data_IF_517725883261
#
_entry.id   IF_517725883261
#
_cell.length_a   1.000
_cell.length_b   1.000
_cell.length_c   1.000
_cell.angle_alpha   90.00
_cell.angle_beta   90.00
_cell.angle_gamma   90.00
#
_symmetry.space_group_name_H-M   'P 1'
#
loop_
_entity.id
_entity.type
_entity.pdbx_description
1 polymer ?
#
# COMPACT_ATOMS: atom_id res chain seq x y z
N UNK A 1 6.02 -8.42 -21.62
CA UNK A 1 4.50 -8.30 -22.11
C UNK A 1 3.73 -7.63 -23.60
N UNK A 2 4.15 -6.88 -24.02
CA UNK A 2 3.55 -6.59 -25.07
C UNK A 2 4.03 -7.34 -26.39
N UNK A 3 5.63 -8.12 -26.50
CA UNK A 3 5.98 -9.14 -27.74
C UNK A 3 5.18 -10.23 -26.86
N UNK A 4 4.91 -10.48 -25.91
CA UNK A 4 4.14 -11.90 -25.96
C UNK A 4 2.47 -11.69 -26.21
N UNK A 5 1.82 -10.68 -26.08
CA UNK A 5 0.32 -10.19 -26.58
C UNK A 5 0.77 -10.32 -28.22
N UNK A 6 1.98 -9.98 -28.70
CA UNK A 6 1.99 -9.57 -30.27
C UNK A 6 2.13 -11.00 -31.22
N UNK A 7 2.87 -11.96 -30.24
CA UNK A 7 2.73 -13.38 -30.34
C UNK A 7 1.70 -14.39 -30.09
N UNK A 8 0.84 -13.96 -30.01
CA UNK A 8 -0.50 -14.53 -29.64
C UNK A 8 -0.18 -15.42 -28.18
N UNK A 9 0.79 -15.21 -27.48
CA UNK A 9 1.41 -16.15 -26.61
C UNK A 9 0.80 -16.13 -24.74
N UNK A 10 -0.41 -15.35 -25.20
CA UNK A 10 -1.09 -14.65 -23.73
C UNK A 10 -2.60 -15.43 -24.14
N UNK A 11 -2.62 -16.32 -23.02
CA UNK A 11 -3.91 -17.21 -23.30
C UNK A 11 -5.22 -16.58 -23.19
N UNK A 12 -5.88 -16.65 -24.10
CA UNK A 12 -7.42 -15.75 -24.50
C UNK A 12 -7.08 -14.53 -24.37
N UNK A 13 -5.89 -14.01 -24.61
CA UNK A 13 -6.13 -12.59 -25.24
C UNK A 13 -6.47 -11.74 -26.21
N UNK A 14 -7.48 -10.98 -26.30
CA UNK A 14 -7.83 -10.32 -27.54
C UNK A 14 -7.51 -8.85 -27.93
N UNK A 15 -7.58 -8.20 -29.01
CA UNK A 15 -8.17 -6.60 -29.01
C UNK A 15 -9.05 -5.90 -28.73
N UNK A 16 -9.65 -4.73 -28.34
CA UNK A 16 -10.53 -4.17 -28.68
C UNK A 16 -9.93 -2.93 -29.15
N UNK A 17 -10.25 -1.98 -29.93
CA UNK A 17 -9.23 -0.91 -30.16
C UNK A 17 -7.94 -0.96 -30.33
N UNK A 18 -7.58 -0.12 -29.05
CA UNK A 18 -6.18 0.09 -29.16
C UNK A 18 -5.67 -0.47 -27.94
N UNK A 19 -6.45 -1.36 -27.28
CA UNK A 19 -6.39 -1.74 -26.06
C UNK A 19 -6.43 -3.83 -26.43
N UNK A 20 -5.44 -4.22 -25.19
CA UNK A 20 -5.70 -5.56 -24.87
C UNK A 20 -6.30 -6.06 -23.99
N UNK A 21 -8.00 -6.70 -24.05
CA UNK A 21 -8.00 -7.72 -22.87
C UNK A 21 -7.21 -8.49 -22.57
N UNK A 22 -7.34 -9.11 -21.28
CA UNK A 22 -6.15 -10.22 -21.29
C UNK A 22 -7.16 -10.77 -19.88
N UNK A 23 -7.29 -11.73 -19.85
CA UNK A 23 -8.42 -12.75 -19.02
C UNK A 23 -6.98 -13.63 -18.12
N UNK A 24 -7.91 -13.51 -16.69
CA UNK A 24 -6.84 -14.22 -15.73
C UNK A 24 -7.47 -15.40 -15.34
N UNK A 25 -6.35 -16.17 -14.82
CA UNK A 25 -6.47 -17.43 -14.21
C UNK A 25 -6.33 -17.45 -12.96
N UNK A 26 -6.99 -17.86 -11.88
CA UNK A 26 -6.31 -17.98 -11.09
C UNK A 26 -5.73 -16.23 -10.25
N UNK A 27 -6.04 -15.44 -10.95
CA UNK A 27 -5.58 -13.95 -10.74
C UNK A 27 -4.34 -13.64 -11.69
N UNK A 28 -3.39 -14.02 -12.55
CA UNK A 28 -2.75 -14.29 -13.36
C UNK A 28 -3.34 -14.53 -14.58
N UNK A 29 -1.80 -14.10 -15.72
CA UNK A 29 -2.69 -14.22 -17.20
C UNK A 29 -1.82 -15.12 -17.18
N UNK A 30 -2.28 -16.48 -17.86
CA UNK A 30 -1.62 -17.07 -18.37
C UNK A 30 -0.47 -17.28 -19.88
N UNK A 31 0.12 -17.72 -19.80
CA UNK A 31 1.68 -17.89 -20.72
C UNK A 31 1.59 -19.30 -21.31
N UNK A 32 1.44 -19.34 -23.12
CA UNK A 32 2.09 -20.30 -23.74
C UNK A 32 3.68 -20.56 -23.74
N UNK A 33 4.20 -21.24 -23.42
CA UNK A 33 5.09 -21.89 -23.66
C UNK A 33 5.83 -21.91 -25.05
N UNK A 34 6.79 -21.36 -25.39
CA UNK A 34 7.71 -21.08 -26.63
C UNK A 34 8.86 -21.62 -26.39
N UNK A 35 9.65 -22.06 -27.66
CA UNK A 35 10.65 -22.98 -27.98
C UNK A 35 12.17 -21.42 -27.64
N UNK A 36 11.54 -20.10 -28.06
CA UNK A 36 12.59 -18.68 -27.70
C UNK A 36 11.74 -17.71 -27.96
N UNK A 37 12.33 -16.63 -27.12
CA UNK A 37 11.91 -15.68 -26.29
C UNK A 37 11.19 -15.83 -25.07
N UNK A 38 10.97 -14.10 -24.83
CA UNK A 38 10.58 -13.57 -23.14
C UNK A 38 9.64 -14.77 -22.60
N UNK A 39 9.89 -15.29 -21.20
CA UNK A 39 8.76 -15.18 -20.50
C UNK A 39 8.09 -14.89 -19.98
N UNK A 40 6.85 -15.09 -19.74
CA UNK A 40 6.12 -14.75 -18.61
C UNK A 40 6.91 -14.09 -17.35
N UNK A 41 6.81 -12.76 -16.75
CA UNK A 41 7.42 -12.32 -15.46
C UNK A 41 6.22 -11.08 -15.26
N UNK A 42 5.54 -11.92 -14.50
CA UNK A 42 4.55 -11.38 -13.68
C UNK A 42 5.27 -10.63 -12.22
N UNK A 43 5.12 -9.22 -11.87
CA UNK A 43 5.40 -8.83 -10.46
C UNK A 43 5.13 -9.76 -9.25
N UNK A 44 5.87 -10.68 -8.91
CA UNK A 44 5.92 -11.44 -8.06
C UNK A 44 6.35 -11.10 -6.65
N UNK A 45 6.64 -9.99 -6.76
CA UNK A 45 6.84 -8.95 -5.31
C UNK A 45 5.73 -8.99 -4.58
N UNK A 46 5.58 -9.27 -3.26
CA UNK A 46 4.77 -9.35 -2.17
C UNK A 46 4.52 -7.91 -2.19
N UNK A 47 2.99 -7.32 -2.58
CA UNK A 47 2.80 -5.76 -2.39
C UNK A 47 3.02 -5.29 -1.33
N UNK A 48 3.70 -3.64 -1.20
CA UNK A 48 3.99 -3.54 -0.14
C UNK A 48 3.25 -3.41 1.04
N UNK A 49 3.08 -3.88 2.05
CA UNK A 49 2.35 -3.65 3.28
C UNK A 49 2.03 -2.26 3.59
N UNK A 50 0.47 -2.80 3.73
CA UNK A 50 -0.56 -0.91 3.76
C UNK A 50 0.23 -0.80 5.21
N UNK A 51 0.39 0.25 5.32
CA UNK A 51 1.03 1.23 6.46
C UNK A 51 -0.48 2.03 7.03
N UNK A 52 -0.59 1.56 8.29
CA UNK A 52 -1.55 2.37 8.75
C UNK A 52 -1.16 3.65 9.86
N UNK A 53 -1.24 5.03 9.47
CA UNK A 53 -0.73 6.21 9.99
C UNK A 53 -2.17 6.59 11.02
N UNK A 54 -1.75 6.44 12.39
CA UNK A 54 -2.98 6.84 13.44
C UNK A 54 -2.34 8.33 14.12
N UNK A 55 -3.43 9.44 14.31
CA UNK A 55 -2.94 10.58 15.04
C UNK A 55 -3.59 10.24 16.77
N UNK A 56 -2.40 10.16 17.41
CA UNK A 56 -3.16 10.07 18.47
C UNK A 56 -3.09 11.31 19.96
N UNK A 57 -5.13 11.32 19.29
CA UNK A 57 -5.05 11.83 20.28
C UNK A 57 -5.19 11.96 21.96
N UNK A 58 -4.68 10.89 22.81
CA UNK A 58 -4.61 11.17 23.92
C UNK A 58 -3.35 11.37 23.90
N UNK A 59 -2.11 11.25 23.60
CA UNK A 59 -0.69 12.24 23.07
C UNK A 59 -1.09 13.49 23.23
N UNK A 60 -1.70 13.99 21.86
CA UNK A 60 -2.03 15.45 21.64
C UNK A 60 -2.76 15.91 23.11
N UNK A 61 -3.71 15.24 23.66
CA UNK A 61 -4.13 16.08 25.09
C UNK A 61 -3.61 16.24 26.42
N UNK A 62 -2.42 15.27 25.94
CA UNK A 62 -1.79 14.93 27.63
C UNK A 62 -0.15 15.99 27.50
N UNK A 63 0.24 16.52 26.27
CA UNK A 63 1.08 16.64 25.79
C UNK A 63 0.84 18.45 25.84
N UNK A 64 -0.22 19.12 25.56
CA UNK A 64 -0.85 20.36 26.66
C UNK A 64 -0.01 20.63 28.18
N UNK A 65 -0.16 19.77 28.40
CA UNK A 65 0.04 20.22 29.91
C UNK A 65 1.30 19.94 30.25
N UNK A 66 2.58 19.45 29.54
CA UNK A 66 3.78 19.17 29.66
C UNK A 66 4.92 20.07 29.04
N UNK A 67 5.69 19.74 30.01
CA UNK A 67 6.93 20.89 29.71
C UNK A 67 7.12 19.70 27.79
N UNK A 68 8.39 20.80 27.29
CA UNK A 68 8.64 20.19 25.76
C UNK A 68 9.63 19.06 25.96
N UNK A 69 10.50 18.84 26.98
CA UNK A 69 11.07 17.48 27.08
C UNK A 69 10.02 16.32 27.21
N UNK A 70 8.75 16.49 27.61
CA UNK A 70 8.06 15.14 28.05
C UNK A 70 6.95 15.00 27.53
N UNK A 71 6.84 16.33 26.48
CA UNK A 71 6.39 15.82 25.32
C UNK A 71 5.83 14.37 24.21
N UNK A 72 4.97 13.53 23.89
CA UNK A 72 5.32 12.14 23.33
C UNK A 72 4.73 12.39 22.24
N UNK A 73 5.81 11.80 21.11
CA UNK A 73 5.10 11.88 19.55
C UNK A 73 3.79 11.37 19.46
N UNK A 74 3.21 12.23 18.61
CA UNK A 74 1.51 12.25 18.63
C UNK A 74 1.23 11.23 17.14
N UNK A 75 2.36 11.20 16.51
CA UNK A 75 1.93 10.52 14.94
C UNK A 75 2.47 8.78 14.94
N UNK A 76 1.65 7.92 15.11
CA UNK A 76 1.99 6.75 14.79
C UNK A 76 1.55 5.79 13.31
N UNK A 77 2.50 5.19 13.23
CA UNK A 77 2.78 4.08 11.54
C UNK A 77 2.75 2.84 11.85
N UNK A 78 1.84 2.01 11.51
CA UNK A 78 2.16 0.65 11.90
C UNK A 78 2.04 -0.33 10.62
N UNK A 79 3.17 -0.84 10.15
CA UNK A 79 3.15 -1.42 9.17
C UNK A 79 4.08 -3.27 9.32
N UNK A 80 3.72 -3.91 8.87
CA UNK A 80 4.33 -5.30 8.83
C UNK A 80 4.62 -6.12 10.59
N UNK A 81 3.66 -5.60 11.30
CA UNK A 81 3.75 -6.07 12.72
C UNK A 81 4.81 -4.55 13.46
N UNK A 82 5.85 -3.48 12.69
CA UNK A 82 6.59 -2.87 13.20
C UNK A 82 5.49 -1.53 13.78
N UNK A 83 5.59 -0.60 14.67
CA UNK A 83 5.05 0.44 15.42
C UNK A 83 6.32 1.92 15.35
N UNK A 84 5.80 2.81 14.23
CA UNK A 84 7.16 4.03 15.25
C UNK A 84 6.26 5.20 15.21
N UNK A 85 7.07 5.93 15.59
CA UNK A 85 6.45 7.58 16.12
C UNK A 85 7.65 8.57 15.87
N UNK A 86 6.34 9.64 15.31
CA UNK A 86 7.08 10.83 15.03
C UNK A 86 5.65 11.80 15.17
N UNK A 87 6.35 12.85 15.38
CA UNK A 87 5.93 14.05 15.46
C UNK A 87 5.75 15.19 13.69
N UNK A 88 6.02 14.53 12.37
CA UNK A 88 5.95 14.83 11.11
C UNK A 88 6.50 13.63 10.64
N UNK A 89 5.91 13.22 9.44
CA UNK A 89 5.68 12.45 8.92
C UNK A 89 5.23 12.49 7.43
N UNK A 90 6.30 12.11 6.39
CA UNK A 90 5.68 12.64 4.80
C UNK A 90 5.10 11.48 4.47
N UNK A 91 4.12 11.71 3.33
CA UNK A 91 3.73 10.21 2.39
C UNK A 91 4.16 10.29 0.98
N UNK A 92 4.82 9.69 0.61
CA UNK A 92 5.49 9.50 -0.98
C UNK A 92 4.62 9.20 -2.03
N UNK A 93 3.21 9.55 -1.73
CA UNK A 93 2.36 8.84 -2.97
C UNK A 93 1.05 8.58 -2.54
N UNK A 94 0.27 8.13 -3.39
CA UNK A 94 -1.54 8.07 -2.87
C UNK A 94 -1.48 7.47 -1.21
N UNK A 95 -2.75 8.24 -0.77
CA UNK A 95 -3.03 7.44 0.14
C UNK A 95 -4.66 7.26 0.34
N UNK A 96 -5.29 6.76 1.46
CA UNK A 96 -6.63 7.18 1.73
C UNK A 96 -6.72 7.53 3.47
N UNK A 97 -7.92 8.26 3.75
CA UNK A 97 -8.23 8.49 4.64
C UNK A 97 -9.40 7.56 5.00
N UNK A 98 -9.33 6.90 6.07
CA UNK A 98 -10.49 6.06 6.63
C UNK A 98 -11.30 6.47 8.15
N UNK A 99 -12.38 6.26 7.86
CA UNK A 99 -12.99 6.74 8.91
C UNK A 99 -14.11 5.61 9.23
N UNK A 100 -14.36 4.37 10.18
CA UNK A 100 -14.99 3.23 10.56
C UNK A 100 -14.88 3.43 11.96
N UNK A 101 -16.16 3.80 12.88
CA UNK A 101 -16.81 3.94 13.97
C UNK A 101 -16.56 2.43 14.94
N UNK A 102 -17.52 1.62 14.34
CA UNK A 102 -18.30 0.30 14.37
C UNK A 102 -16.77 -0.59 14.68
N UNK A 103 -15.89 -0.69 13.87
CA UNK A 103 -14.82 -1.93 13.83
C UNK A 103 -13.33 -0.82 13.46
N UNK A 104 -13.08 -0.19 14.79
CA UNK A 104 -11.73 0.81 15.05
C UNK A 104 -10.82 -0.52 14.75
N UNK A 105 -9.44 0.22 14.53
CA UNK A 105 -8.36 -0.65 14.71
C UNK A 105 -7.86 -1.25 16.00
N UNK A 106 -7.05 -2.29 16.27
CA UNK A 106 -6.50 -2.93 17.31
C UNK A 106 -6.23 -1.82 18.10
N UNK A 107 -5.62 -0.73 18.26
CA UNK A 107 -5.48 0.61 19.04
C UNK A 107 -6.67 1.47 19.28
N UNK A 108 -7.59 1.38 19.05
CA UNK A 108 -9.22 1.81 19.18
C UNK A 108 -9.30 3.14 18.33
N UNK A 109 -8.09 3.80 17.57
CA UNK A 109 -8.30 4.34 16.41
C UNK A 109 -9.42 4.10 15.20
N UNK A 110 -10.26 5.25 15.10
CA UNK A 110 -11.56 4.90 14.36
C UNK A 110 -11.58 5.85 13.12
N UNK A 111 -10.22 6.44 13.21
CA UNK A 111 -9.89 7.39 11.81
C UNK A 111 -8.54 7.55 11.86
N UNK A 112 -7.76 7.28 10.87
CA UNK A 112 -6.54 6.55 10.32
C UNK A 112 -6.32 6.93 8.77
N UNK A 113 -4.98 7.18 8.32
CA UNK A 113 -4.63 6.90 6.85
C UNK A 113 -4.16 5.94 6.69
N UNK A 114 -4.19 5.10 5.65
CA UNK A 114 -3.65 3.99 4.89
C UNK A 114 -3.12 4.31 3.60
N UNK A 115 -1.78 3.60 3.35
CA UNK A 115 -1.18 3.54 2.25
C UNK A 115 -0.13 2.34 1.82
N UNK A 116 0.10 2.84 0.58
CA UNK A 116 0.96 1.54 0.20
C UNK A 116 2.50 2.28 -0.07
N UNK A 117 2.45 3.32 -0.18
CA UNK A 117 3.58 4.32 -0.41
C UNK A 117 4.36 4.11 0.38
N UNK A 118 5.84 4.60 0.41
CA UNK A 118 6.53 4.95 1.49
C UNK A 118 6.54 5.79 1.95
N UNK A 119 7.05 5.99 3.26
CA UNK A 119 6.75 6.93 4.69
C UNK A 119 7.90 7.61 5.12
N UNK A 120 8.55 8.42 5.20
CA UNK A 120 9.73 9.41 5.82
C UNK A 120 9.55 9.78 7.39
N UNK A 121 10.27 9.70 8.28
CA UNK A 121 9.69 10.55 9.28
C UNK A 121 11.14 11.82 9.53
N UNK A 122 9.91 12.67 9.77
CA UNK A 122 10.81 14.11 10.00
C UNK A 122 11.65 14.60 11.01
N UNK A 123 12.58 14.60 11.36
CA UNK A 123 13.06 14.42 12.97
C UNK A 123 13.29 16.65 13.29
#
# INVERSE_FOLDING_TARGET
MRQLLEKGRVRGAYKTGKFWIIPLFNHLPQITKGTRGPKGKWRTSRPPALAKINVNRNHIGSNMKKSPKDRKPVISVKRKGTNLYGNEVEILGPCKIVYQPDNPLDCGARLWIETFSDIHFIS
#
